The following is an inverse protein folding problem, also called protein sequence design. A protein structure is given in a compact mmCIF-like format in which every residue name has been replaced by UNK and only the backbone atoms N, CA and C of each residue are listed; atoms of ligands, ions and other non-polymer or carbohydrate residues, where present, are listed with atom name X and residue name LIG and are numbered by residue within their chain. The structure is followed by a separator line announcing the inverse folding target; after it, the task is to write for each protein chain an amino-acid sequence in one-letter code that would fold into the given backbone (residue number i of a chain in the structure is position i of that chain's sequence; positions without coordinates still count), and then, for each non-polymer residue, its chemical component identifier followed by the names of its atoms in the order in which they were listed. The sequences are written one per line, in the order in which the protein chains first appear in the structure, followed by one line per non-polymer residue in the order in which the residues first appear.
data_IF_323924885836
#
_entry.id   IF_323924885836
#
_cell.length_a   1.000
_cell.length_b   1.000
_cell.length_c   1.000
_cell.angle_alpha   90.00
_cell.angle_beta   90.00
_cell.angle_gamma   90.00
#
_symmetry.space_group_name_H-M   'P 1'
#
loop_
_entity.id
_entity.type
_entity.pdbx_description
1 polymer ?
#
# COMPACT_ATOMS: atom_id res chain seq x y z
N UNK A 1 -23.56 2.79 -8.14
CA UNK A 1 -23.87 4.05 -7.52
C UNK A 1 -21.77 3.98 -7.32
N UNK A 2 -21.43 5.03 -7.55
CA UNK A 2 -20.33 4.98 -7.24
C UNK A 2 -19.95 4.84 -6.30
N UNK A 3 -19.06 4.31 -5.54
CA UNK A 3 -18.14 3.60 -4.48
C UNK A 3 -17.05 4.57 -3.92
N UNK A 4 -16.67 4.71 -2.89
CA UNK A 4 -15.02 4.66 -1.97
C UNK A 4 -14.81 3.41 -1.41
N UNK A 5 -13.99 2.69 -2.28
CA UNK A 5 -13.49 1.26 -1.62
C UNK A 5 -12.21 1.27 -1.14
N UNK A 6 -11.88 1.06 -0.08
CA UNK A 6 -10.55 0.93 0.61
C UNK A 6 -9.74 -0.62 0.37
N UNK A 7 -8.97 -0.67 -0.43
CA UNK A 7 -8.47 -2.31 -0.56
C UNK A 7 -7.11 -2.21 0.32
N UNK A 8 -7.05 -3.06 1.41
CA UNK A 8 -6.53 -3.03 2.33
C UNK A 8 -5.69 -4.27 2.65
N UNK A 9 -4.28 -4.51 3.43
CA UNK A 9 -3.36 -5.68 3.23
C UNK A 9 -1.88 -5.16 3.71
N UNK A 10 -1.05 -6.49 3.84
CA UNK A 10 0.53 -6.56 4.24
C UNK A 10 1.22 -5.62 3.22
N UNK A 11 1.98 -4.72 3.81
CA UNK A 11 3.34 -5.25 2.33
C UNK A 11 3.06 -6.34 1.59
N UNK A 12 3.60 -5.98 0.52
CA UNK A 12 3.91 -7.93 -0.66
C UNK A 12 2.66 -8.55 -0.76
N UNK A 13 1.42 -8.22 -0.06
CA UNK A 13 0.17 -8.88 -1.06
C UNK A 13 -0.43 -8.56 -2.16
N UNK A 14 0.54 -7.57 -3.02
CA UNK A 14 0.01 -7.00 -4.55
C UNK A 14 -0.73 -5.99 -4.61
N UNK A 15 -1.08 -4.85 -3.71
CA UNK A 15 -1.56 -3.61 -3.98
C UNK A 15 -1.36 -3.44 -4.85
N UNK A 16 -0.42 -2.63 -5.42
CA UNK A 16 -0.31 -1.57 -6.11
C UNK A 16 -0.03 -2.98 -8.23
N UNK A 17 -0.37 -4.26 -7.81
CA UNK A 17 -0.22 -4.83 -8.94
C UNK A 17 -2.00 -4.76 -8.99
N UNK A 18 -2.74 -5.13 -8.29
CA UNK A 18 -4.60 -5.28 -8.59
C UNK A 18 -4.56 -3.57 -8.84
N UNK A 19 -4.03 -2.84 -8.72
CA UNK A 19 -4.43 -1.06 -8.29
C UNK A 19 -4.29 -1.17 -10.17
N UNK A 20 -3.15 -1.61 -10.61
CA UNK A 20 -2.68 -1.64 -12.32
C UNK A 20 -3.80 -2.04 -13.07
N UNK A 21 -4.32 -3.34 -12.49
CA UNK A 21 -5.43 -4.42 -13.14
C UNK A 21 -6.41 -3.60 -13.08
N UNK A 22 -6.79 -3.05 -12.34
CA UNK A 22 -8.11 -2.11 -12.21
C UNK A 22 -8.00 -1.31 -13.45
N UNK A 23 -7.02 -0.19 -13.10
CA UNK A 23 -6.86 0.59 -14.49
C UNK A 23 -6.92 -0.03 -15.65
N UNK A 24 -5.38 -0.88 -16.31
CA UNK A 24 -5.73 -1.72 -17.28
C UNK A 24 -7.22 -2.49 -18.19
N UNK A 25 -8.09 -2.72 -17.23
CA UNK A 25 -9.24 -3.16 -17.54
C UNK A 25 -10.40 -2.60 -17.78
N UNK A 26 -10.01 -0.99 -17.14
CA UNK A 26 -11.07 0.05 -17.42
C UNK A 26 -10.43 0.71 -18.88
N UNK A 27 -9.10 0.51 -18.97
CA UNK A 27 -8.65 1.52 -19.72
C UNK A 27 -8.90 0.55 -21.47
N UNK A 28 -9.06 -0.66 -20.98
CA UNK A 28 -9.53 -1.75 -22.19
C UNK A 28 -10.83 -1.44 -22.97
N UNK A 29 -11.57 -0.44 -21.75
CA UNK A 29 -12.55 -0.77 -22.37
C UNK A 29 -13.08 1.05 -22.97
N UNK A 30 -11.96 2.26 -22.71
CA UNK A 30 -12.34 3.32 -22.91
C UNK A 30 -12.26 4.48 -21.75
N UNK A 31 -12.12 3.87 -20.71
CA UNK A 31 -12.70 4.99 -19.72
C UNK A 31 -11.37 5.39 -19.26
N UNK A 32 -10.79 6.39 -18.75
CA UNK A 32 -9.79 6.93 -18.33
C UNK A 32 -10.10 7.35 -16.54
N UNK A 33 -9.06 6.92 -16.09
CA UNK A 33 -8.55 6.87 -14.81
C UNK A 33 -7.78 8.17 -14.22
N UNK A 34 -7.62 8.68 -12.98
CA UNK A 34 -6.99 9.75 -12.66
C UNK A 34 -6.15 8.67 -11.04
N UNK A 35 -4.66 8.46 -11.07
CA UNK A 35 -3.90 7.88 -10.61
C UNK A 35 -2.93 8.60 -9.24
N UNK A 36 -3.71 9.14 -8.30
CA UNK A 36 -2.92 8.86 -7.09
C UNK A 36 -1.65 8.43 -6.96
N UNK A 37 -0.70 8.56 -6.61
CA UNK A 37 0.42 7.98 -5.77
C UNK A 37 1.06 8.89 -4.59
N UNK A 38 1.82 8.12 -3.36
CA UNK A 38 2.38 9.44 -2.10
C UNK A 38 3.70 8.06 -2.33
N UNK A 39 4.97 8.88 -2.03
CA UNK A 39 5.91 8.56 -1.31
C UNK A 39 6.11 7.18 -2.01
N UNK A 40 5.98 6.55 -3.43
CA UNK A 40 6.09 5.31 -4.20
C UNK A 40 7.80 5.35 -3.99
N UNK A 41 8.20 4.02 -4.34
CA UNK A 41 9.37 3.14 -4.14
C UNK A 41 9.80 3.66 -5.27
N UNK A 42 9.48 3.92 -6.54
CA UNK A 42 9.62 4.01 -8.47
C UNK A 42 9.86 5.33 -8.13
N UNK A 43 10.26 6.43 -7.48
CA UNK A 43 10.02 7.68 -7.29
C UNK A 43 9.09 8.79 -8.05
N UNK A 44 9.26 10.27 -8.09
CA UNK A 44 7.54 10.95 -7.96
C UNK A 44 7.16 10.54 -9.56
N UNK A 45 5.64 10.64 -9.23
CA UNK A 45 5.01 10.69 -10.66
C UNK A 45 5.01 9.38 -11.36
N UNK A 46 5.16 8.16 -10.31
CA UNK A 46 5.37 6.85 -10.90
C UNK A 46 4.67 5.47 -10.11
N UNK A 47 3.57 5.14 -10.51
CA UNK A 47 2.93 4.05 -10.07
C UNK A 47 3.71 2.78 -10.09
N UNK A 48 4.59 1.59 -9.33
CA UNK A 48 5.22 0.81 -9.80
C UNK A 48 4.82 -0.78 -9.02
N UNK A 49 4.29 -1.43 -9.37
CA UNK A 49 4.81 -2.85 -8.97
C UNK A 49 5.53 -3.56 -8.67
N UNK A 50 5.68 -4.76 -8.03
CA UNK A 50 6.52 -5.64 -7.56
C UNK A 50 6.64 -6.63 -8.78
N UNK A 51 5.89 -7.10 -9.30
CA UNK A 51 6.15 -7.78 -10.70
C UNK A 51 6.08 -6.76 -12.49
N UNK A 52 7.01 -5.47 -11.85
CA UNK A 52 7.56 -4.59 -12.76
C UNK A 52 6.55 -4.02 -13.67
N UNK A 53 5.32 -3.88 -13.35
CA UNK A 53 4.17 -3.15 -14.14
C UNK A 53 4.26 -1.52 -13.53
N UNK A 54 4.58 -0.88 -14.41
CA UNK A 54 4.41 0.51 -14.31
C UNK A 54 3.71 1.67 -14.89
N UNK A 55 2.83 2.50 -14.42
CA UNK A 55 2.03 3.79 -15.21
C UNK A 55 2.37 5.03 -14.96
N UNK A 56 1.88 5.83 -15.32
CA UNK A 56 1.99 7.12 -14.79
C UNK A 56 0.95 7.46 -13.33
N UNK A 57 1.53 8.36 -12.34
CA UNK A 57 0.50 8.58 -11.08
C UNK A 57 0.81 10.21 -10.98
N UNK A 58 0.12 10.65 -10.60
CA UNK A 58 0.35 12.09 -9.91
C UNK A 58 0.66 11.89 -8.50
N UNK A 59 1.60 12.45 -7.85
CA UNK A 59 2.05 12.75 -6.85
C UNK A 59 1.01 13.45 -5.91
N UNK A 60 0.78 13.00 -4.65
CA UNK A 60 -0.51 13.76 -3.86
C UNK A 60 0.34 13.97 -2.38
N UNK A 61 1.10 15.24 -2.94
CA UNK A 61 1.81 15.95 -1.43
C UNK A 61 0.82 16.50 -0.40
N UNK A 62 0.99 16.46 0.89
CA UNK A 62 0.40 16.88 2.08
C UNK A 62 -1.00 17.91 1.66
N UNK A 63 -0.38 18.69 1.29
CA UNK A 63 -0.87 20.17 0.66
C UNK A 63 -1.77 20.16 -0.27
N UNK A 64 -1.94 19.42 -0.95
CA UNK A 64 -2.60 18.96 -2.15
C UNK A 64 -4.05 18.96 -1.92
N UNK A 65 -5.11 19.52 -2.58
CA UNK A 65 -6.29 19.36 -2.95
C UNK A 65 -6.68 18.60 -4.05
N UNK A 66 -6.95 17.06 -3.47
CA UNK A 66 -7.19 16.46 -4.88
C UNK A 66 -8.52 16.65 -5.55
N UNK A 67 -9.77 16.95 -4.53
CA UNK A 67 -10.87 17.35 -5.33
C UNK A 67 -10.95 18.39 -6.16
N UNK A 68 -10.47 19.19 -5.78
CA UNK A 68 -9.86 20.90 -6.61
C UNK A 68 -9.51 20.15 -7.93
N UNK A 69 -7.75 19.18 -7.70
CA UNK A 69 -7.27 18.90 -9.21
C UNK A 69 -8.21 18.36 -9.96
N UNK A 70 -8.64 17.36 -9.46
CA UNK A 70 -9.74 16.71 -10.59
C UNK A 70 -11.12 17.57 -11.06
N UNK A 71 -11.43 18.82 -10.41
CA UNK A 71 -12.36 19.43 -10.88
C UNK A 71 -11.92 20.35 -12.00
N UNK A 72 -10.55 20.96 -11.35
CA UNK A 72 -9.88 21.57 -12.57
C UNK A 72 -9.47 21.00 -13.68
N UNK A 73 -9.00 20.02 -13.48
CA UNK A 73 -9.03 18.86 -15.32
C UNK A 73 -10.50 18.25 -15.75
N UNK A 74 -11.82 17.98 -15.22
CA UNK A 74 -12.62 18.03 -15.78
C UNK A 74 -13.25 19.69 -16.06
N UNK A 75 -12.56 20.69 -15.86
CA UNK A 75 -13.34 21.65 -15.94
C UNK A 75 -12.72 22.26 -17.11
N UNK A 76 -11.34 22.05 -17.70
CA UNK A 76 -10.20 22.25 -18.77
C UNK A 76 -10.52 21.14 -19.95
N UNK A 77 -11.64 20.46 -20.45
CA UNK A 77 -12.09 19.47 -20.85
C UNK A 77 -11.38 18.41 -20.81
N UNK A 78 -10.55 17.68 -19.77
CA UNK A 78 -9.98 16.68 -19.42
C UNK A 78 -11.09 15.48 -19.26
N UNK A 79 -10.91 14.55 -19.09
CA UNK A 79 -11.53 13.34 -18.78
C UNK A 79 -10.93 12.33 -17.41
N UNK A 80 -12.22 12.09 -16.99
CA UNK A 80 -11.51 11.00 -15.19
C UNK A 80 -13.31 10.28 -15.34
N UNK A 81 -13.16 9.20 -15.62
CA UNK A 81 -13.89 7.92 -15.03
C UNK A 81 -13.80 7.77 -13.78
N UNK A 82 -12.72 7.43 -13.11
CA UNK A 82 -12.77 6.76 -12.16
C UNK A 82 -11.31 7.26 -11.21
N UNK A 83 -10.88 7.37 -10.31
CA UNK A 83 -9.45 7.69 -9.23
C UNK A 83 -9.08 5.97 -8.55
N UNK A 84 -7.92 5.72 -8.79
CA UNK A 84 -7.30 4.86 -8.39
C UNK A 84 -6.23 5.97 -6.99
N UNK A 85 -5.89 5.57 -5.81
CA UNK A 85 -5.14 5.62 -4.94
C UNK A 85 -4.23 5.09 -4.51
N UNK A 86 -2.62 4.39 -4.98
CA UNK A 86 -1.82 3.76 -4.18
C UNK A 86 -1.48 4.50 -3.18
N UNK A 87 -0.98 3.74 -2.13
CA UNK A 87 -0.06 3.81 -1.25
C UNK A 87 -1.12 5.38 0.10
N UNK A 88 -2.38 4.48 -0.15
CA UNK A 88 -3.34 5.75 0.60
C UNK A 88 -3.25 5.99 1.67
N UNK A 89 -2.45 5.00 2.60
CA UNK A 89 -2.12 5.32 4.61
C UNK A 89 -1.15 6.25 4.44
N UNK A 90 -0.60 7.17 3.57
CA UNK A 90 0.50 8.38 3.90
C UNK A 90 -0.46 9.87 3.13
N UNK A 91 -1.70 9.50 2.97
CA UNK A 91 -2.55 10.57 2.25
C UNK A 91 -3.36 11.26 3.89
N UNK A 92 -3.29 12.47 4.06
CA UNK A 92 -3.85 13.25 5.63
C UNK A 92 -4.84 13.13 5.44
N UNK A 93 -6.18 12.42 6.85
CA UNK A 93 -7.53 12.46 6.87
C UNK A 93 -7.95 13.72 5.86
N UNK A 94 -7.82 14.30 5.54
CA UNK A 94 -8.36 15.70 4.74
C UNK A 94 -8.84 15.30 3.44
N UNK A 95 -7.66 14.88 3.31
CA UNK A 95 -7.77 14.43 1.99
C UNK A 95 -8.40 13.07 1.51
N UNK A 96 -8.46 12.15 2.58
CA UNK A 96 -9.22 11.34 2.53
C UNK A 96 -10.93 11.96 2.39
N UNK A 97 -11.58 12.61 3.18
CA UNK A 97 -12.86 13.45 3.07
C UNK A 97 -12.77 13.73 2.05
N UNK A 98 -11.88 14.67 0.89
CA UNK A 98 -12.00 14.46 -0.27
C UNK A 98 -12.29 13.07 -1.36
N UNK A 99 -11.24 12.64 -0.97
CA UNK A 99 -12.08 11.06 -1.51
C UNK A 99 -13.20 11.33 -1.82
N UNK A 100 -13.79 11.06 -0.44
CA UNK A 100 -15.42 10.53 -0.41
C UNK A 100 -16.38 11.73 -1.56
N UNK A 101 -16.23 13.17 -0.69
CA UNK A 101 -16.23 14.11 -1.86
C UNK A 101 -16.48 13.85 -3.20
N UNK A 102 -15.06 13.73 -3.75
CA UNK A 102 -15.27 12.81 -5.16
C UNK A 102 -16.07 11.93 -5.78
N UNK A 103 -16.64 10.72 -4.69
CA UNK A 103 -17.29 10.22 -5.09
C UNK A 103 -18.80 10.23 -4.95
N UNK A 104 -19.13 11.41 -4.03
CA UNK A 104 -20.80 12.37 -3.83
C UNK A 104 -20.83 12.92 -4.38
N UNK A 105 -19.94 14.29 -5.06
CA UNK A 105 -20.15 15.03 -5.63
C UNK A 105 -19.62 15.58 -7.04
N UNK A 106 -18.88 13.89 -7.84
CA UNK A 106 -18.60 13.85 -8.78
C UNK A 106 -18.90 12.79 -9.31
N UNK A 107 -19.65 11.86 -8.26
CA UNK A 107 -20.11 10.64 -9.22
C UNK A 107 -19.34 9.94 -9.65
N UNK A 108 -17.54 9.77 -8.86
CA UNK A 108 -16.81 9.10 -9.41
C UNK A 108 -16.34 7.53 -8.44
N UNK A 109 -15.90 6.23 -9.07
CA UNK A 109 -15.46 5.60 -8.51
C UNK A 109 -14.17 5.67 -7.77
N UNK A 110 -13.75 5.43 -6.87
CA UNK A 110 -12.60 5.50 -6.04
C UNK A 110 -12.09 4.41 -4.97
N UNK A 111 -10.81 4.10 -6.03
CA UNK A 111 -10.01 2.71 -5.43
C UNK A 111 -9.13 3.02 -4.17
N UNK A 112 -9.40 3.38 -3.43
CA UNK A 112 -7.96 3.45 -2.30
C UNK A 112 -6.87 2.27 -2.08
N UNK A 113 -5.47 2.27 -1.86
CA UNK A 113 -4.99 0.88 -1.61
C UNK A 113 -4.20 1.01 -0.68
N UNK A 114 -3.65 0.92 0.39
CA UNK A 114 -2.77 0.71 1.47
C UNK A 114 -2.56 -0.47 2.49
N UNK A 115 -1.52 -0.07 3.40
CA UNK A 115 -1.40 -1.09 4.09
C UNK A 115 -2.05 0.07 5.74
N UNK A 116 -2.92 -0.77 6.46
CA UNK A 116 -4.00 -0.23 7.53
C UNK A 116 -2.59 0.45 8.62
N UNK A 117 -1.31 -0.33 9.06
CA UNK A 117 -1.12 -0.06 10.28
C UNK A 117 0.37 0.17 10.38
N UNK A 118 1.18 0.89 11.11
CA UNK A 118 2.66 1.13 10.99
C UNK A 118 3.25 0.30 11.55
N UNK A 119 4.82 -0.56 11.84
CA UNK A 119 5.33 -1.38 12.15
C UNK A 119 5.26 -1.44 13.32
N UNK A 120 4.13 -0.78 14.47
CA UNK A 120 4.09 -0.50 15.43
C UNK A 120 2.74 -0.97 15.98
N UNK A 121 1.74 -1.05 15.09
CA UNK A 121 0.27 -1.95 15.08
C UNK A 121 -0.39 -0.58 15.07
N UNK A 122 -0.14 0.42 15.06
CA UNK A 122 -0.80 1.61 14.64
C UNK A 122 -1.39 1.93 13.54
N UNK A 123 -2.92 2.31 13.48
CA UNK A 123 -3.64 2.85 12.56
C UNK A 123 -2.68 3.92 12.07
N UNK A 124 -2.39 3.72 10.66
CA UNK A 124 -2.32 4.73 9.94
C UNK A 124 -3.15 6.29 10.04
N UNK A 125 -3.01 7.12 10.03
CA UNK A 125 -4.05 8.49 9.85
C UNK A 125 -5.26 8.39 8.91
N UNK A 126 -4.13 8.13 7.34
CA UNK A 126 -5.56 7.88 6.49
C UNK A 126 -5.99 6.93 6.12
N UNK A 127 -5.33 5.71 6.41
CA UNK A 127 -5.76 4.47 6.58
C UNK A 127 -7.20 4.71 7.79
N UNK A 128 -6.98 5.13 9.04
CA UNK A 128 -7.71 4.99 9.93
C UNK A 128 -9.17 6.07 9.27
N UNK A 129 -8.97 7.07 8.74
CA UNK A 129 -9.98 7.95 7.61
C UNK A 129 -11.00 7.06 6.90
N UNK A 130 -10.26 6.23 6.51
CA UNK A 130 -10.11 5.53 5.39
C UNK A 130 -11.44 3.94 5.63
N UNK A 131 -11.46 3.78 6.79
CA UNK A 131 -11.98 2.99 7.46
C UNK A 131 -13.12 3.27 7.86
N UNK A 132 -13.12 4.74 8.17
CA UNK A 132 -14.74 5.08 9.00
C UNK A 132 -15.32 6.09 7.79
N UNK A 133 -14.93 6.00 6.65
CA UNK A 133 -15.45 6.39 5.36
C UNK A 133 -16.01 5.41 4.33
N UNK A 134 -14.96 4.60 3.87
CA UNK A 134 -15.35 3.99 3.15
C UNK A 134 -16.64 3.49 2.72
N UNK A 135 -17.09 3.01 2.01
CA UNK A 135 -18.38 2.41 1.33
C UNK A 135 -18.10 0.71 1.91
N UNK A 136 -17.13 0.82 1.02
CA UNK A 136 -16.10 -0.62 1.80
C UNK A 136 -15.11 -1.43 1.70
N UNK A 137 -14.75 -1.95 2.50
CA UNK A 137 -13.10 -2.20 3.18
C UNK A 137 -12.85 -3.36 2.31
N UNK A 138 -11.99 -3.89 1.84
CA UNK A 138 -11.39 -5.51 0.81
C UNK A 138 -10.22 -5.39 1.27
N UNK A 139 -10.20 -6.91 1.80
CA UNK A 139 -8.56 -7.09 2.04
C UNK A 139 -8.26 -7.97 1.20
N UNK A 140 -6.89 -7.72 1.10
CA UNK A 140 -6.28 -8.38 -0.74
C UNK A 140 -6.23 -10.14 -0.68
N UNK A 141 -6.50 -10.94 -1.73
CA UNK A 141 -6.80 -11.79 -1.84
C UNK A 141 -5.34 -12.85 -1.24
N UNK A 142 -4.55 -12.45 -2.05
CA UNK A 142 -3.08 -12.58 -2.28
C UNK A 142 -2.43 -12.78 -0.59
N UNK A 143 -1.92 -13.58 0.02
CA UNK A 143 -1.22 -13.63 1.40
C UNK A 143 -0.02 -13.54 1.05
N UNK A 144 0.38 -12.66 1.75
CA UNK A 144 1.72 -12.45 2.15
C UNK A 144 1.81 -13.11 3.53
N UNK A 145 3.39 -14.18 3.39
CA UNK A 145 3.33 -15.50 3.94
C UNK A 145 4.65 -15.01 5.40
N UNK A 146 4.85 -14.72 5.93
CA UNK A 146 5.23 -15.27 7.17
C UNK A 146 6.92 -16.26 6.69
N UNK A 147 7.68 -16.23 7.25
CA UNK A 147 9.27 -16.84 6.87
C UNK A 147 8.35 -18.46 7.60
N UNK A 148 7.27 -18.17 8.16
CA UNK A 148 6.99 -19.56 8.80
C UNK A 148 5.77 -20.47 8.20
N UNK A 149 5.66 -20.17 7.03
CA UNK A 149 4.72 -20.25 5.74
C UNK A 149 3.19 -19.60 6.45
N UNK A 150 2.80 -19.34 7.65
CA UNK A 150 1.28 -18.83 7.92
C UNK A 150 1.36 -17.19 7.43
N UNK A 151 -0.14 -17.30 7.11
CA UNK A 151 -0.44 -15.70 6.80
C UNK A 151 0.03 -15.02 7.60
N UNK A 152 0.81 -14.04 7.25
CA UNK A 152 1.55 -12.78 7.58
C UNK A 152 0.27 -11.37 7.50
N UNK A 153 0.52 -10.46 8.72
CA UNK A 153 -0.68 -9.77 9.13
C UNK A 153 -0.47 -8.45 9.73
N UNK A 154 1.10 -8.59 9.95
CA UNK A 154 1.36 -7.58 10.46
C UNK A 154 2.72 -7.08 9.42
N UNK A 155 3.02 -5.99 9.92
CA UNK A 155 4.15 -5.41 9.24
C UNK A 155 5.48 -5.00 10.19
N UNK A 156 6.77 -5.23 10.22
CA UNK A 156 7.57 -4.87 11.10
C UNK A 156 8.69 -4.31 10.16
N UNK A 157 9.40 -3.16 10.84
CA UNK A 157 10.49 -2.17 10.74
C UNK A 157 11.95 -3.61 11.30
N UNK A 158 12.77 -3.42 10.52
CA UNK A 158 13.76 -4.12 10.85
C UNK A 158 15.47 -3.11 11.15
N UNK A 159 16.50 -3.59 11.74
CA UNK A 159 17.40 -3.05 11.53
C UNK A 159 18.57 -3.24 12.00
N UNK A 160 19.35 -4.02 11.05
CA UNK A 160 19.94 -5.39 11.17
C UNK A 160 19.72 -6.28 10.97
N UNK A 161 18.71 -6.55 10.83
CA UNK A 161 17.87 -8.12 10.85
C UNK A 161 16.89 -8.29 12.39
N UNK A 162 17.00 -7.20 13.04
CA UNK A 162 16.28 -7.36 14.39
C UNK A 162 14.93 -6.48 14.13
N UNK A 163 13.64 -6.69 15.06
CA UNK A 163 12.65 -6.23 14.69
C UNK A 163 12.77 -4.62 15.88
N UNK A 164 12.53 -3.86 15.14
CA UNK A 164 12.12 -2.48 16.19
C UNK A 164 10.78 -2.29 16.34
N UNK A 165 10.76 -1.76 17.25
CA UNK A 165 9.52 -0.94 18.40
C UNK A 165 8.96 -0.16 18.47
N UNK A 166 10.39 0.89 18.30
CA UNK A 166 10.21 2.53 18.33
C UNK A 166 10.44 3.14 17.42
N UNK A 167 10.79 4.79 17.57
CA UNK A 167 11.01 5.11 16.52
C UNK A 167 9.94 5.94 15.39
N UNK A 168 10.39 6.92 14.28
CA UNK A 168 9.26 7.44 13.83
C UNK A 168 8.47 6.84 12.41
N UNK A 169 7.03 6.91 12.46
CA UNK A 169 6.34 6.31 11.71
C UNK A 169 6.86 6.09 10.44
N UNK A 170 7.02 6.92 9.93
CA UNK A 170 8.00 7.01 8.56
C UNK A 170 9.35 6.95 9.08
N UNK A 171 10.16 6.64 8.44
CA UNK A 171 11.73 6.98 7.47
C UNK A 171 12.02 6.66 6.27
N UNK A 172 11.81 8.02 5.31
CA UNK A 172 11.92 7.69 4.25
C UNK A 172 13.68 8.14 4.20
N UNK A 173 14.76 7.42 3.77
CA UNK A 173 16.04 6.95 3.74
C UNK A 173 16.91 8.55 4.33
N UNK A 174 17.00 8.51 5.91
CA UNK A 174 18.27 9.36 6.25
C UNK A 174 19.18 8.97 6.10
N UNK A 175 20.18 10.40 5.24
CA UNK A 175 20.74 10.01 4.88
C UNK A 175 22.30 10.59 5.68
N UNK A 176 22.48 10.91 6.90
CA UNK A 176 23.08 11.28 8.09
C UNK A 176 23.38 10.04 8.92
N UNK A 177 22.82 8.56 8.87
CA UNK A 177 22.68 7.46 9.58
C UNK A 177 24.18 6.64 9.47
N UNK A 178 24.69 5.67 10.26
CA UNK A 178 25.75 5.14 9.22
C UNK A 178 24.29 3.95 9.31
N UNK A 179 24.53 3.32 8.07
CA UNK A 179 23.11 2.36 7.25
C UNK A 179 23.09 0.72 8.40
N UNK A 180 22.64 0.82 9.41
CA UNK A 180 22.27 -0.51 10.00
C UNK A 180 21.36 -0.75 9.09
N UNK A 181 21.17 -1.87 7.97
CA UNK A 181 20.44 -1.47 6.86
C UNK A 181 18.75 -1.60 7.47
N UNK A 182 18.03 -0.65 7.53
CA UNK A 182 16.28 -0.37 7.63
C UNK A 182 15.69 -1.66 6.64
N UNK A 183 15.71 -2.36 6.93
CA UNK A 183 14.45 -3.37 6.36
C UNK A 183 12.74 -2.88 7.11
N UNK A 184 12.23 -3.70 6.03
CA UNK A 184 10.95 -4.18 6.25
C UNK A 184 10.52 -5.59 5.84
N UNK A 185 9.50 -6.31 6.87
CA UNK A 185 9.21 -7.75 6.29
C UNK A 185 8.01 -8.26 6.95
N UNK A 186 7.25 -9.25 6.58
CA UNK A 186 5.96 -9.05 6.93
C UNK A 186 5.67 -10.03 7.91
N UNK A 187 5.36 -10.26 9.02
CA UNK A 187 5.38 -11.68 9.99
C UNK A 187 3.77 -11.51 10.38
N UNK A 188 3.34 -13.15 10.43
CA UNK A 188 2.27 -14.12 11.74
C UNK A 188 2.12 -13.28 12.71
N UNK A 189 1.18 -12.88 13.60
CA UNK A 189 1.16 -12.19 14.99
C UNK A 189 1.51 -12.72 15.93
N UNK A 190 2.04 -14.30 15.42
CA UNK A 190 3.18 -14.87 16.56
C UNK A 190 4.09 -14.51 16.65
N UNK A 191 4.91 -14.33 15.62
CA UNK A 191 6.15 -13.95 15.36
C UNK A 191 6.72 -12.18 15.14
N UNK A 192 4.87 -11.97 15.25
CA UNK A 192 5.44 -10.27 15.64
C UNK A 192 5.46 -9.84 17.15
N UNK A 193 4.60 -10.11 17.54
CA UNK A 193 4.94 -10.34 19.14
C UNK A 193 5.80 -11.01 19.82
N UNK A 194 6.62 -11.74 19.40
CA UNK A 194 7.73 -12.05 19.48
C UNK A 194 9.04 -11.61 19.72
N UNK A 195 8.89 -10.83 18.28
CA UNK A 195 9.91 -9.88 17.70
C UNK A 195 10.78 -10.79 17.00
N UNK A 196 10.21 -11.89 16.41
CA UNK A 196 11.16 -13.29 15.61
C UNK A 196 11.19 -12.96 14.50
N UNK A 197 12.31 -11.87 13.58
CA UNK A 197 12.10 -12.05 12.30
C UNK A 197 12.76 -13.12 11.31
N UNK A 198 12.58 -13.40 10.35
CA UNK A 198 13.55 -13.91 9.49
C UNK A 198 15.30 -14.65 10.34
N UNK A 199 15.80 -13.77 10.29
CA UNK A 199 16.78 -13.37 10.28
C UNK A 199 17.38 -13.87 11.76
N UNK A 200 16.71 -13.20 12.55
CA UNK A 200 16.84 -13.37 14.46
C UNK A 200 16.11 -14.99 14.20
N UNK A 201 15.47 -15.85 13.65
CA UNK A 201 14.94 -17.00 13.80
C UNK A 201 16.15 -17.53 13.01
N UNK A 202 17.02 -17.50 11.97
CA UNK A 202 17.84 -18.36 11.23
C UNK A 202 17.04 -18.83 10.10
N UNK A 203 16.22 -18.68 9.96
CA UNK A 203 14.95 -19.05 9.11
C UNK A 203 15.84 -18.92 7.81
N UNK A 204 15.80 -20.22 6.94
CA UNK A 204 16.57 -20.48 5.44
C UNK A 204 14.92 -20.47 4.93
N UNK A 205 15.17 -19.30 3.57
CA UNK A 205 14.23 -19.76 2.99
C UNK A 205 13.61 -20.88 2.73
N UNK A 206 11.94 -21.21 2.80
CA UNK A 206 11.14 -22.19 2.43
C UNK A 206 11.42 -22.50 0.72
N UNK A 207 12.63 -23.46 0.95
CA UNK A 207 12.90 -23.72 -0.43
C UNK A 207 11.79 -24.68 -1.02
N UNK A 208 11.39 -24.33 -2.53
CA UNK A 208 10.52 -25.66 -2.83
C UNK A 208 11.22 -26.43 -3.32
N UNK A 209 12.55 -27.06 -3.04
CA UNK A 209 13.67 -28.02 -3.40
C UNK A 209 13.88 -28.97 -2.04
N UNK A 210 13.28 -29.04 -0.95
CA UNK A 210 13.36 -29.89 -0.25
C UNK A 210 12.71 -31.17 0.02
N UNK A 211 12.90 -32.20 -1.25
CA UNK A 211 12.33 -33.79 -1.57
C UNK A 211 13.06 -34.18 -0.88
N UNK A 212 12.33 -35.16 0.23
CA UNK A 212 13.38 -35.93 1.17
C UNK A 212 13.14 -37.19 0.24
N UNK A 213 14.90 -36.89 -0.32
CA UNK A 213 15.63 -38.26 -0.33
C UNK A 213 16.63 -38.58 0.61
N UNK A 214 16.26 -39.59 1.48
CA UNK A 214 17.33 -40.06 2.22
C UNK A 214 18.66 -40.60 1.63
N UNK A 215 19.70 -40.33 2.24
CA UNK A 215 20.74 -41.13 1.87
C UNK A 215 20.34 -42.80 2.30
N UNK A 216 20.32 -43.43 1.53
CA UNK A 216 20.84 -44.80 1.93
C UNK A 216 21.91 -45.56 0.90
#
# INVERSE_FOLDING_TARGET
MPELVFFSGTMDCGKSTLALQIAHNRDARGLQGVIFTRDDRAGEGKLSSRLGLVTEAVEAPRDMDLYAYLVTQLSQGGKADYVIVDEAQFLAPEQIDQLARIVDDLGLDVFAFGITTDFRTKLFPGSQRLIELADRIEQLQVEALCWCGARATHNARTVGGEMVVEGEQVVVGDVNRPAEEIGYEVLCRRHHRRRMTSATARAGALSPDVLPVGNA
#
